data_IF_313319110015
#
_entry.id   IF_313319110015
#
_cell.length_a   1.000
_cell.length_b   1.000
_cell.length_c   1.000
_cell.angle_alpha   90.00
_cell.angle_beta   90.00
_cell.angle_gamma   90.00
#
_symmetry.space_group_name_H-M   'P 1'
#
loop_
_entity.id
_entity.type
_entity.pdbx_description
1 polymer ?
#
# COMPACT_ATOMS: atom_id res chain seq x y z
N UNK A 1 -27.85 44.71 -35.90
CA UNK A 1 -28.63 43.86 -35.62
C UNK A 1 -27.69 42.44 -35.57
N UNK A 2 -26.56 42.20 -36.52
CA UNK A 2 -25.96 40.82 -36.70
C UNK A 2 -25.05 40.57 -35.92
N UNK A 3 -24.30 41.60 -34.77
CA UNK A 3 -23.53 41.94 -33.93
C UNK A 3 -23.79 41.29 -32.64
N UNK A 4 -24.73 41.92 -32.12
CA UNK A 4 -25.51 41.10 -30.95
C UNK A 4 -26.14 39.55 -31.28
N UNK A 5 -26.30 39.43 -32.13
CA UNK A 5 -26.83 37.62 -32.06
C UNK A 5 -25.36 36.95 -32.53
N UNK A 6 -24.00 37.11 -33.16
CA UNK A 6 -22.68 36.75 -32.58
C UNK A 6 -22.75 36.54 -31.38
N UNK A 7 -22.30 37.87 -30.86
CA UNK A 7 -21.50 37.90 -29.25
C UNK A 7 -22.57 37.05 -28.42
N UNK A 8 -24.43 36.54 -28.37
CA UNK A 8 -25.38 35.82 -28.00
C UNK A 8 -24.38 34.30 -28.24
N UNK A 9 -24.53 33.89 -29.37
CA UNK A 9 -24.32 32.55 -30.13
C UNK A 9 -22.97 32.15 -29.36
N UNK A 10 -21.98 33.25 -29.22
CA UNK A 10 -20.53 33.00 -28.79
C UNK A 10 -20.70 32.65 -27.23
N UNK A 11 -21.44 33.53 -26.72
CA UNK A 11 -21.93 33.86 -25.47
C UNK A 11 -22.06 32.37 -25.31
N UNK A 12 -23.46 31.58 -25.41
CA UNK A 12 -24.17 30.13 -25.44
C UNK A 12 -23.18 29.34 -26.11
N UNK A 13 -22.46 29.14 -26.92
CA UNK A 13 -21.11 28.23 -26.93
C UNK A 13 -19.99 28.08 -25.86
N UNK A 14 -19.82 29.61 -25.27
CA UNK A 14 -18.75 29.65 -24.14
C UNK A 14 -19.37 28.83 -22.64
N UNK A 15 -20.94 28.95 -22.82
CA UNK A 15 -21.63 28.48 -21.33
C UNK A 15 -21.56 27.02 -22.09
N UNK A 16 -22.00 26.36 -22.59
CA UNK A 16 -22.09 24.84 -23.13
C UNK A 16 -21.13 24.45 -22.98
N UNK A 17 -19.62 24.68 -23.68
CA UNK A 17 -18.25 24.32 -23.24
C UNK A 17 -17.93 24.06 -21.83
N UNK A 18 -17.97 25.33 -21.11
CA UNK A 18 -17.87 25.10 -19.34
C UNK A 18 -18.46 24.15 -18.91
N UNK A 19 -20.02 23.73 -19.12
CA UNK A 19 -20.93 23.02 -18.72
C UNK A 19 -20.25 21.76 -18.64
N UNK A 20 -19.90 21.48 -20.29
CA UNK A 20 -19.15 20.07 -20.64
C UNK A 20 -18.35 20.04 -19.94
N UNK A 21 -16.79 21.06 -20.26
CA UNK A 21 -15.97 20.90 -18.97
C UNK A 21 -16.14 20.71 -17.81
N UNK A 22 -16.62 21.06 -17.22
CA UNK A 22 -17.11 20.66 -15.31
C UNK A 22 -17.63 19.10 -15.35
N UNK A 23 -18.91 18.72 -15.74
CA UNK A 23 -19.15 17.37 -16.02
C UNK A 23 -17.99 16.59 -16.35
N UNK A 24 -17.33 16.72 -16.93
CA UNK A 24 -15.90 15.90 -17.87
C UNK A 24 -14.86 15.71 -16.99
N UNK A 25 -14.45 16.92 -16.03
CA UNK A 25 -13.73 16.52 -15.11
C UNK A 25 -14.12 15.99 -13.73
N UNK A 26 -15.45 16.12 -13.51
CA UNK A 26 -16.02 15.44 -12.14
C UNK A 26 -16.36 14.29 -12.82
N UNK A 27 -16.78 13.43 -13.94
CA UNK A 27 -16.24 12.48 -14.38
C UNK A 27 -15.06 11.61 -14.18
N UNK A 28 -14.38 12.60 -14.51
CA UNK A 28 -12.18 12.03 -14.56
C UNK A 28 -12.26 11.75 -12.78
N UNK A 29 -12.46 12.64 -12.41
CA UNK A 29 -12.14 12.68 -10.73
C UNK A 29 -12.55 11.78 -9.67
N UNK A 30 -13.90 11.29 -10.38
CA UNK A 30 -14.44 9.90 -9.87
C UNK A 30 -13.94 8.75 -10.17
N UNK A 31 -13.51 8.71 -11.38
CA UNK A 31 -12.89 7.66 -12.13
C UNK A 31 -11.48 7.51 -11.50
N UNK A 32 -11.00 8.71 -11.06
CA UNK A 32 -9.54 8.64 -10.19
C UNK A 32 -9.89 8.50 -8.98
N UNK A 33 -10.77 8.96 -8.41
CA UNK A 33 -11.03 8.23 -6.70
C UNK A 33 -11.20 7.10 -6.79
N UNK A 34 -11.84 6.56 -7.50
CA UNK A 34 -12.13 5.26 -7.96
C UNK A 34 -10.97 4.08 -7.30
N UNK A 35 -10.30 4.49 -8.48
CA UNK A 35 -8.68 3.72 -9.09
C UNK A 35 -7.90 4.12 -7.75
N UNK A 36 -8.27 4.84 -7.03
CA UNK A 36 -7.00 5.27 -5.81
C UNK A 36 -7.43 4.45 -4.76
N UNK A 37 -8.75 4.64 -4.46
CA UNK A 37 -9.56 3.57 -3.60
C UNK A 37 -9.10 2.29 -3.85
N UNK A 38 -8.84 1.95 -4.70
CA UNK A 38 -8.75 0.12 -4.94
C UNK A 38 -7.61 -0.12 -5.16
N UNK A 39 -6.45 0.61 -5.31
CA UNK A 39 -5.10 0.63 -4.89
C UNK A 39 -4.71 0.88 -3.48
N UNK A 40 -5.15 1.62 -2.72
CA UNK A 40 -4.90 1.24 -1.26
C UNK A 40 -5.86 0.45 -0.63
N UNK A 41 -6.54 -0.35 -1.01
CA UNK A 41 -7.31 -1.38 -0.77
C UNK A 41 -6.35 -2.41 -0.39
N UNK A 42 -5.58 -3.12 -1.50
CA UNK A 42 -4.73 -3.60 -2.32
C UNK A 42 -3.42 -3.47 -1.58
N UNK A 43 -3.22 -2.36 -1.22
CA UNK A 43 -2.10 -1.77 -0.17
C UNK A 43 -2.34 -2.24 1.19
N UNK A 44 -3.11 -1.88 1.50
CA UNK A 44 -3.54 -2.38 2.99
C UNK A 44 -3.98 -3.64 3.10
N UNK A 45 -4.33 -4.56 2.23
CA UNK A 45 -4.42 -5.94 2.02
C UNK A 45 -2.66 -6.56 2.24
N UNK A 46 -1.77 -6.03 1.69
CA UNK A 46 -0.53 -6.48 1.78
C UNK A 46 0.17 -5.85 3.14
N UNK A 47 -0.17 -4.40 3.77
CA UNK A 47 0.34 -4.45 4.97
C UNK A 47 -0.17 -5.00 5.88
N UNK A 48 -1.24 -5.43 6.06
CA UNK A 48 -1.69 -6.72 6.58
C UNK A 48 -1.43 -7.74 6.70
N UNK A 49 -0.95 -8.33 5.75
CA UNK A 49 -0.64 -9.96 5.77
C UNK A 49 0.79 -9.82 5.98
N UNK A 50 1.96 -9.08 5.70
CA UNK A 50 3.17 -8.51 6.09
C UNK A 50 3.29 -8.53 7.44
N UNK A 51 2.14 -7.34 8.05
CA UNK A 51 2.58 -7.36 9.30
C UNK A 51 1.96 -8.64 10.51
N UNK A 52 0.99 -9.62 9.77
CA UNK A 52 0.79 -11.14 10.65
C UNK A 52 2.51 -11.98 9.91
N UNK A 53 3.04 -11.93 8.78
CA UNK A 53 4.02 -12.87 8.80
C UNK A 53 5.18 -12.06 9.67
N UNK A 54 5.36 -11.04 9.85
CA UNK A 54 6.24 -10.76 10.83
C UNK A 54 6.30 -11.05 12.23
N UNK A 55 4.95 -11.15 12.59
CA UNK A 55 4.78 -12.07 13.92
C UNK A 55 5.22 -13.21 14.10
N UNK A 56 4.65 -14.52 12.79
CA UNK A 56 4.87 -15.25 12.79
C UNK A 56 6.41 -15.74 12.36
N UNK A 57 7.14 -14.78 12.10
CA UNK A 57 8.43 -14.61 12.06
C UNK A 57 9.08 -14.30 13.43
N UNK A 58 8.63 -13.50 14.40
CA UNK A 58 9.31 -13.09 15.67
C UNK A 58 9.11 -14.36 17.16
N UNK A 59 7.72 -15.04 16.27
CA UNK A 59 7.60 -16.09 16.62
C UNK A 59 8.48 -17.24 16.68
N UNK A 60 8.87 -17.71 15.36
CA UNK A 60 9.56 -18.66 15.02
C UNK A 60 11.15 -18.33 15.22
N UNK A 61 10.96 -17.10 15.25
CA UNK A 61 12.96 -16.80 16.14
C UNK A 61 13.17 -16.50 17.34
N UNK A 62 12.01 -16.53 17.89
CA UNK A 62 12.05 -16.67 19.49
C UNK A 62 12.52 -17.89 20.17
N UNK A 63 13.12 -17.85 20.99
CA UNK A 63 14.25 -18.39 21.66
C UNK A 63 13.75 -19.53 22.42
N UNK A 64 12.90 -19.87 22.80
CA UNK A 64 11.68 -21.06 23.30
C UNK A 64 11.00 -21.50 22.18
N UNK A 65 10.84 -21.84 20.92
CA UNK A 65 10.89 -22.30 19.84
C UNK A 65 12.44 -22.75 19.04
N UNK A 66 13.22 -22.06 19.18
CA UNK A 66 14.56 -22.29 18.55
C UNK A 66 15.18 -23.52 19.33
N UNK A 67 15.19 -23.24 20.32
CA UNK A 67 15.90 -23.67 21.74
C UNK A 67 15.75 -25.65 21.66
N UNK A 68 14.31 -25.90 21.61
CA UNK A 68 14.00 -27.29 21.23
C UNK A 68 14.55 -27.87 19.99
N UNK A 69 14.33 -26.99 18.87
CA UNK A 69 14.93 -27.39 17.61
C UNK A 69 15.78 -27.87 17.69
N UNK A 70 16.84 -26.65 18.09
CA UNK A 70 18.31 -26.85 17.98
C UNK A 70 18.48 -28.14 18.80
N UNK A 71 18.38 -28.36 20.23
CA UNK A 71 18.39 -29.64 20.59
C UNK A 71 18.31 -30.84 20.16
N UNK A 72 17.03 -31.35 19.49
CA UNK A 72 16.47 -32.33 18.91
C UNK A 72 16.77 -32.90 18.04
N UNK A 73 16.96 -31.22 16.73
CA UNK A 73 17.10 -31.75 15.24
C UNK A 73 18.46 -31.54 15.37
N UNK A 74 19.66 -31.29 15.61
CA UNK A 74 20.79 -30.54 16.15
C UNK A 74 21.43 -31.21 17.04
N UNK A 75 21.16 -31.37 18.33
CA UNK A 75 21.41 -32.70 19.37
C UNK A 75 22.02 -31.38 19.88
N UNK A 76 22.30 -30.36 20.13
CA UNK A 76 22.91 -28.95 21.08
C UNK A 76 22.37 -28.89 22.07
N UNK A 77 23.50 -29.07 23.31
CA UNK A 77 23.28 -29.26 24.59
C UNK A 77 24.03 -27.66 24.80
N UNK A 78 22.92 -27.54 26.12
CA UNK A 78 24.02 -26.18 27.18
C UNK A 78 25.29 -25.88 27.66
N UNK A 79 26.07 -25.51 27.23
CA UNK A 79 27.77 -25.20 27.79
C UNK A 79 27.80 -25.75 29.01
N UNK A 80 28.58 -26.43 29.78
CA UNK A 80 28.95 -26.34 30.90
C UNK A 80 29.18 -24.76 31.61
N UNK A 81 30.13 -23.54 30.76
CA UNK A 81 30.45 -22.37 31.27
C UNK A 81 30.03 -21.41 29.71
N UNK A 82 29.62 -20.35 30.26
CA UNK A 82 29.25 -19.33 29.66
C UNK A 82 30.38 -19.37 28.60
N UNK A 83 30.41 -19.15 27.25
CA UNK A 83 31.86 -19.13 26.42
C UNK A 83 31.67 -18.23 25.14
N UNK A 84 32.25 -16.95 25.17
CA UNK A 84 31.95 -16.18 23.96
C UNK A 84 33.27 -16.53 22.62
N UNK A 85 32.41 -16.55 21.70
CA UNK A 85 32.83 -17.33 20.72
C UNK A 85 33.23 -15.87 19.95
N UNK A 86 34.74 -15.23 19.59
CA UNK A 86 34.63 -14.80 18.92
C UNK A 86 34.74 -15.03 17.20
N UNK A 87 34.15 -14.82 16.30
CA UNK A 87 34.44 -14.87 15.10
C UNK A 87 35.01 -13.80 14.33
N UNK A 88 35.94 -13.93 13.68
CA UNK A 88 36.49 -12.74 12.67
C UNK A 88 36.08 -12.99 11.47
N UNK A 89 35.51 -12.30 10.74
CA UNK A 89 34.71 -12.30 9.63
C UNK A 89 35.74 -12.68 8.39
#
# INVERSE_FOLDING_TARGET
MNKQLISILLALAFAIFSALGVVYTRHESRQHAVALGQLETQRDAFITEWSRLQLEQAVLADAGTVEPKARDALGMKSPDKTVILVVNP
#
